data_IF_221616867446
#
_entry.id   IF_221616867446
#
_cell.length_a   1.000
_cell.length_b   1.000
_cell.length_c   1.000
_cell.angle_alpha   90.00
_cell.angle_beta   90.00
_cell.angle_gamma   90.00
#
_symmetry.space_group_name_H-M   'P 1'
#
loop_
_entity.id
_entity.type
_entity.pdbx_description
1 polymer ?
#
# COMPACT_ATOMS: atom_id res chain seq x y z
N UNK A 1 -7.80 17.54 19.71
CA UNK A 1 -7.12 17.20 18.38
C UNK A 1 -8.28 16.90 17.83
N UNK A 2 -8.74 17.16 16.83
CA UNK A 2 -9.52 16.21 16.25
C UNK A 2 -9.23 15.07 15.41
N UNK A 3 -9.23 14.22 15.58
CA UNK A 3 -8.89 12.88 14.70
C UNK A 3 -9.78 13.36 13.47
N UNK A 4 -9.53 13.47 12.09
CA UNK A 4 -9.96 13.60 11.19
C UNK A 4 -10.62 12.23 10.57
N UNK A 5 -11.89 12.19 11.05
CA UNK A 5 -12.95 11.00 10.54
C UNK A 5 -13.38 11.37 9.17
N UNK A 6 -12.56 12.43 8.34
CA UNK A 6 -13.11 12.20 7.14
C UNK A 6 -13.36 11.27 5.79
N UNK A 7 -11.99 10.40 6.09
CA UNK A 7 -12.55 9.09 5.52
C UNK A 7 -13.95 7.87 5.47
N UNK A 8 -14.10 8.36 6.94
CA UNK A 8 -14.81 6.98 7.29
C UNK A 8 -16.58 8.13 7.09
N UNK A 9 -16.25 9.21 7.37
CA UNK A 9 -17.31 10.00 6.96
C UNK A 9 -18.04 10.15 5.28
N UNK A 10 -16.94 10.01 4.65
CA UNK A 10 -16.62 9.52 3.20
C UNK A 10 -17.01 8.28 2.30
N UNK A 11 -17.01 7.50 3.88
CA UNK A 11 -16.97 5.89 3.71
C UNK A 11 -15.82 5.31 2.56
N UNK A 12 -14.73 6.07 2.79
CA UNK A 12 -13.89 5.91 2.21
C UNK A 12 -13.01 4.08 2.89
N UNK A 13 -12.57 3.26 2.51
CA UNK A 13 -11.83 2.43 3.01
C UNK A 13 -10.78 1.78 1.80
N UNK A 14 -10.15 0.51 2.07
CA UNK A 14 -8.82 0.78 1.20
C UNK A 14 -9.01 -0.97 1.06
N UNK A 15 -9.32 -1.90 -0.07
CA UNK A 15 -8.67 -2.97 -0.20
C UNK A 15 -7.54 -3.64 -0.20
N UNK A 16 -6.41 -4.10 0.40
CA UNK A 16 -5.12 -4.67 0.02
C UNK A 16 -5.15 -6.12 -0.54
N UNK A 17 -4.23 -6.34 -1.58
CA UNK A 17 -4.06 -7.19 -2.87
C UNK A 17 -2.89 -7.49 -3.09
N UNK A 18 -2.28 -8.29 -3.60
CA UNK A 18 -0.98 -8.62 -3.97
C UNK A 18 -0.86 -10.14 -5.01
N UNK A 19 -0.57 -9.53 -5.91
CA UNK A 19 0.28 -10.74 -6.98
C UNK A 19 1.63 -10.82 -7.05
N UNK A 20 2.21 -12.15 -7.54
CA UNK A 20 3.71 -12.42 -7.77
C UNK A 20 4.16 -11.07 -9.27
N UNK A 21 5.26 -10.83 -8.96
CA UNK A 21 6.01 -9.58 -9.82
C UNK A 21 5.70 -10.63 -11.36
N UNK A 22 6.24 -12.10 -11.51
CA UNK A 22 6.39 -12.46 -12.44
C UNK A 22 4.83 -12.87 -13.17
N UNK A 23 3.96 -12.90 -12.19
CA UNK A 23 2.84 -13.52 -12.57
C UNK A 23 1.64 -12.56 -13.57
N UNK A 24 0.48 -13.14 -13.72
CA UNK A 24 -0.25 -12.43 -14.64
C UNK A 24 -0.77 -11.28 -13.59
N UNK A 25 -1.04 -10.28 -14.19
CA UNK A 25 -1.71 -9.15 -13.34
C UNK A 25 -3.55 -9.25 -13.75
N UNK A 26 -4.19 -9.14 -12.17
CA UNK A 26 -5.50 -9.03 -12.38
C UNK A 26 -5.70 -6.90 -13.03
N UNK A 27 -7.00 -6.92 -13.60
CA UNK A 27 -7.38 -5.81 -13.82
C UNK A 27 -8.37 -5.38 -11.96
N UNK A 28 -8.47 -3.79 -12.21
CA UNK A 28 -9.57 -3.67 -10.43
C UNK A 28 -10.48 -3.92 -10.09
N UNK A 29 -11.19 -4.33 -11.13
CA UNK A 29 -12.61 -4.76 -11.16
C UNK A 29 -12.71 -6.38 -11.04
N UNK A 30 -11.86 -7.02 -11.53
CA UNK A 30 -11.24 -8.33 -10.89
C UNK A 30 -10.62 -8.43 -9.36
N UNK A 31 -10.25 -7.48 -9.29
CA UNK A 31 -9.49 -7.53 -7.79
C UNK A 31 -10.38 -7.57 -6.97
N UNK A 32 -11.50 -6.10 -7.09
CA UNK A 32 -12.42 -6.02 -6.06
C UNK A 32 -13.49 -6.77 -5.80
N UNK A 33 -13.70 -7.65 -7.03
CA UNK A 33 -14.22 -9.36 -6.72
C UNK A 33 -13.98 -10.16 -5.79
N UNK A 34 -12.75 -10.06 -5.63
CA UNK A 34 -11.75 -11.33 -5.22
C UNK A 34 -11.56 -10.77 -3.44
N UNK A 35 -11.18 -11.48 -2.74
CA UNK A 35 -11.51 -11.53 -1.25
C UNK A 35 -10.07 -10.64 -1.20
N UNK A 36 -9.72 -9.75 -0.09
CA UNK A 36 -8.69 -8.53 -0.06
C UNK A 36 -7.68 -9.67 1.05
N UNK A 37 -6.51 -9.32 0.85
CA UNK A 37 -5.59 -9.45 2.38
C UNK A 37 -5.90 -8.92 3.19
N UNK A 38 -5.94 -7.29 3.07
CA UNK A 38 -6.62 -6.89 4.11
C UNK A 38 -7.19 -5.76 3.55
N UNK A 39 -8.67 -5.39 4.34
CA UNK A 39 -9.20 -3.96 4.93
C UNK A 39 -9.03 -3.42 6.02
N UNK A 40 -8.75 -1.70 5.20
CA UNK A 40 -8.26 -0.79 5.78
C UNK A 40 -8.66 0.15 5.85
N UNK A 41 -9.04 0.94 7.04
CA UNK A 41 -10.20 1.67 7.32
C UNK A 41 -9.84 3.23 7.79
N UNK A 42 -8.35 3.44 7.55
CA UNK A 42 -7.74 4.84 7.66
C UNK A 42 -6.95 4.92 6.78
N UNK A 43 -5.94 6.02 6.33
CA UNK A 43 -4.42 6.45 5.87
C UNK A 43 -3.59 5.60 6.45
N UNK A 44 -3.84 5.99 7.78
CA UNK A 44 -2.54 5.22 8.76
C UNK A 44 -2.24 3.66 8.92
N UNK A 45 -3.40 2.73 8.91
CA UNK A 45 -3.49 1.46 8.53
C UNK A 45 -3.12 1.19 7.74
N UNK A 46 -2.79 1.93 6.32
CA UNK A 46 -2.55 1.65 5.10
C UNK A 46 -0.90 1.91 5.19
N UNK A 47 -0.65 2.85 5.72
CA UNK A 47 0.86 3.46 6.25
C UNK A 47 1.29 2.15 6.71
N UNK A 48 1.26 2.05 8.14
CA UNK A 48 1.46 0.76 8.77
C UNK A 48 1.81 -0.45 8.35
N UNK A 49 0.21 -0.80 7.57
CA UNK A 49 0.48 -2.23 6.53
C UNK A 49 1.44 -2.17 5.13
N UNK A 50 1.60 -0.99 5.20
CA UNK A 50 2.73 -0.95 3.75
C UNK A 50 4.08 -1.38 4.36
N UNK A 51 4.07 -0.76 5.27
CA UNK A 51 5.48 -0.26 6.07
C UNK A 51 6.09 -2.03 6.70
N UNK A 52 5.29 -2.22 7.76
CA UNK A 52 5.16 -4.03 7.57
C UNK A 52 5.56 -4.94 6.54
N UNK A 53 4.56 -4.85 5.52
CA UNK A 53 4.71 -5.71 4.24
C UNK A 53 6.38 -5.18 3.61
N UNK A 54 6.61 -4.29 3.18
CA UNK A 54 8.12 -3.95 3.18
C UNK A 54 9.48 -4.13 4.01
N UNK A 55 8.90 -4.63 5.15
CA UNK A 55 10.05 -4.74 6.12
C UNK A 55 9.86 -6.73 5.61
N UNK A 56 8.79 -7.02 5.49
CA UNK A 56 8.75 -8.74 5.93
C UNK A 56 9.03 -9.07 3.65
N UNK A 57 9.22 -8.04 3.05
CA UNK A 57 9.38 -8.76 1.64
C UNK A 57 10.10 -7.38 0.81
N UNK A 58 10.58 -6.87 1.64
CA UNK A 58 11.34 -5.67 0.68
C UNK A 58 12.61 -5.03 0.71
N UNK A 59 13.47 -6.60 1.38
CA UNK A 59 14.88 -6.93 2.10
C UNK A 59 15.33 -6.40 0.74
N UNK A 60 15.86 -4.87 0.64
CA UNK A 60 17.05 -4.43 -0.30
C UNK A 60 17.71 -5.37 -0.95
N UNK A 61 17.64 -5.28 -2.59
CA UNK A 61 18.39 -5.89 -3.04
C UNK A 61 19.95 -5.34 -2.76
N UNK A 62 20.69 -6.45 -2.29
CA UNK A 62 22.41 -6.44 -1.83
C UNK A 62 23.07 -6.44 -3.08
N UNK A 63 23.33 -4.77 -3.30
CA UNK A 63 24.29 -4.37 -4.60
C UNK A 63 25.79 -4.54 -4.27
N UNK A 64 26.56 -4.49 -5.10
CA UNK A 64 28.03 -5.25 -5.44
C UNK A 64 28.18 -3.75 -5.61
N UNK A 65 29.14 -2.40 -4.71
CA UNK A 65 29.75 -1.49 -5.22
C UNK A 65 30.90 -1.52 -6.18
N UNK A 66 30.74 -1.48 -7.57
CA UNK A 66 32.16 -1.19 -8.04
C UNK A 66 33.19 -0.29 -7.66
N UNK A 67 34.36 -0.84 -7.34
CA UNK A 67 35.27 0.37 -6.64
C UNK A 67 35.64 -0.44 -5.44
N UNK A 68 35.32 -1.03 -4.73
CA UNK A 68 35.43 -0.60 -2.75
C UNK A 68 35.09 -2.30 -2.01
N UNK A 69 34.69 -3.45 -2.63
CA UNK A 69 34.33 -4.73 -2.09
C UNK A 69 33.25 -4.68 -0.59
N UNK A 70 32.44 -3.58 -1.17
CA UNK A 70 31.56 -3.37 -0.18
C UNK A 70 30.04 -3.64 -1.06
N UNK A 71 29.00 -4.03 -0.07
CA UNK A 71 27.23 -4.57 -0.62
C UNK A 71 26.84 -3.03 0.07
N UNK A 72 25.90 -2.85 -0.47
CA UNK A 72 25.15 -1.70 -0.64
C UNK A 72 23.46 -2.17 -0.41
N UNK A 73 22.62 -1.70 0.07
CA UNK A 73 21.21 -1.87 -0.04
C UNK A 73 20.19 -0.91 -0.91
N UNK A 74 19.82 -0.82 -2.28
CA UNK A 74 19.40 -0.36 -3.16
C UNK A 74 17.72 0.67 -2.23
N UNK A 75 17.62 0.74 -0.98
CA UNK A 75 16.78 0.43 -0.62
C UNK A 75 16.84 0.65 1.06
N UNK A 76 17.44 2.22 1.62
CA UNK A 76 17.74 2.60 2.31
C UNK A 76 16.32 3.65 3.55
N UNK A 77 17.02 3.88 4.32
CA UNK A 77 15.83 3.90 5.46
C UNK A 77 15.40 5.87 4.94
N UNK A 78 16.38 6.27 4.55
CA UNK A 78 15.40 7.50 4.04
C UNK A 78 14.32 7.70 2.54
N UNK A 79 15.25 6.42 1.74
CA UNK A 79 14.27 6.22 0.67
C UNK A 79 12.93 5.29 1.36
N UNK A 80 12.96 4.50 2.17
CA UNK A 80 11.38 4.06 3.04
C UNK A 80 10.31 4.99 3.42
N UNK A 81 11.24 6.45 4.09
CA UNK A 81 10.49 7.32 4.68
C UNK A 81 9.83 8.20 3.71
N UNK A 82 10.58 8.68 2.58
CA UNK A 82 10.13 8.98 1.44
C UNK A 82 9.07 8.45 0.67
N UNK A 83 8.75 7.21 0.53
CA UNK A 83 7.58 6.49 -0.01
C UNK A 83 6.72 6.22 1.26
N UNK A 84 6.76 6.39 2.38
CA UNK A 84 6.07 6.27 3.25
C UNK A 84 5.29 7.61 2.97
N UNK A 85 5.99 8.55 3.02
CA UNK A 85 5.30 9.67 2.75
C UNK A 85 4.82 10.15 1.64
N UNK A 86 4.94 9.89 0.28
CA UNK A 86 4.05 9.53 -0.74
C UNK A 86 3.15 8.77 -0.83
N UNK A 87 3.33 7.73 -0.46
CA UNK A 87 2.18 7.02 -0.18
C UNK A 87 0.87 7.51 0.67
N UNK A 88 1.24 7.85 2.20
CA UNK A 88 0.63 8.57 2.74
C UNK A 88 -0.60 9.86 2.27
N UNK A 89 0.22 10.35 1.13
CA UNK A 89 -0.20 11.65 0.92
C UNK A 89 -1.43 11.19 -0.59
N UNK A 90 -1.10 10.16 -0.98
CA UNK A 90 -2.11 9.32 -1.91
C UNK A 90 -3.56 8.69 -1.12
N UNK A 91 -3.17 8.22 0.06
CA UNK A 91 -4.21 7.51 0.87
C UNK A 91 -5.42 8.43 1.42
N UNK A 92 -4.31 9.62 2.29
CA UNK A 92 -4.83 10.53 2.47
C UNK A 92 -6.15 11.57 1.53
N UNK A 93 -5.53 11.71 0.40
CA UNK A 93 -6.45 11.80 -0.68
C UNK A 93 -7.55 11.24 -0.58
N UNK A 94 -8.14 9.80 -0.03
CA UNK A 94 -9.16 8.99 -0.51
C UNK A 94 -8.64 8.11 -2.18
N UNK A 95 -7.25 8.24 -2.11
CA UNK A 95 -7.06 7.55 -3.29
C UNK A 95 -6.60 6.08 -3.63
N UNK A 96 -6.87 5.01 -4.40
CA UNK A 96 -5.99 3.64 -4.73
C UNK A 96 -4.22 4.29 -4.81
N UNK A 97 -3.47 3.32 -4.19
CA UNK A 97 -2.27 3.17 -4.25
C UNK A 97 -1.97 2.21 -5.13
N UNK A 98 -0.78 1.74 -6.00
CA UNK A 98 0.22 1.05 -6.37
C UNK A 98 1.24 0.78 -6.82
N UNK A 99 2.24 -0.05 -5.69
CA UNK A 99 3.49 -0.34 -5.73
C UNK A 99 4.42 -1.61 -5.90
N UNK A 100 5.41 -1.69 -5.54
CA UNK A 100 5.94 -2.84 -5.47
C UNK A 100 6.75 -2.77 -4.71
N UNK A 101 6.60 -4.11 -3.91
CA UNK A 101 7.45 -4.56 -2.76
C UNK A 101 8.07 -5.90 -2.87
N UNK A 102 9.35 -5.89 -3.12
CA UNK A 102 10.29 -7.31 -3.23
C UNK A 102 9.82 -7.81 -4.36
N UNK A 103 9.36 -9.37 -4.93
CA UNK A 103 8.43 -9.95 -5.92
C UNK A 103 7.10 -9.93 -5.87
N UNK A 104 6.24 -8.86 -4.94
CA UNK A 104 5.18 -8.75 -5.23
C UNK A 104 5.10 -7.31 -5.80
N UNK A 105 3.26 -7.14 -6.61
CA UNK A 105 2.69 -6.53 -6.80
C UNK A 105 2.07 -6.08 -5.80
N UNK A 106 1.81 -4.87 -4.77
CA UNK A 106 0.86 -4.27 -4.09
C UNK A 106 -0.33 -3.74 -4.58
N UNK A 107 -1.75 -3.85 -4.86
CA UNK A 107 -2.19 -3.03 -4.71
C UNK A 107 -3.42 -2.45 -3.50
N UNK A 108 -3.38 -1.72 -3.44
CA UNK A 108 -3.91 -0.33 -2.03
C UNK A 108 -5.63 0.05 -2.92
N UNK A 109 -6.38 -0.24 -3.13
CA UNK A 109 -7.89 0.29 -3.65
C UNK A 109 -8.71 0.53 -2.94
N UNK A 110 -9.04 1.91 -3.27
CA UNK A 110 -9.84 2.64 -2.73
C UNK A 110 -11.59 2.41 -3.07
N UNK A 111 -11.99 2.08 -1.74
CA UNK A 111 -13.32 1.56 -2.12
C UNK A 111 -14.09 2.44 -1.75
N UNK A 112 -15.04 3.47 -2.56
CA UNK A 112 -16.12 4.58 -1.79
C UNK A 112 -17.61 4.01 -1.92
N UNK A 113 -17.83 3.00 -2.30
CA UNK A 113 -19.17 2.32 -2.52
C UNK A 113 -19.33 1.63 -1.64
N UNK A 114 -19.85 1.88 -0.09
CA UNK A 114 -20.24 1.51 1.15
C UNK A 114 -21.81 2.33 0.74
N UNK A 115 -22.77 1.34 0.55
CA UNK A 115 -23.96 1.99 0.27
C UNK A 115 -24.59 2.08 1.90
N UNK A 116 -24.46 3.36 2.80
CA UNK A 116 -25.64 3.62 3.70
C UNK A 116 -27.30 3.22 2.99
N UNK A 117 -27.89 2.66 3.57
CA UNK A 117 -29.14 2.34 3.56
C UNK A 117 -29.70 3.31 4.39
N UNK A 118 -29.77 4.67 4.00
CA UNK A 118 -30.82 5.51 5.14
C UNK A 118 -31.85 4.24 6.08
N UNK A 119 -31.56 4.42 7.29
CA UNK A 119 -32.49 3.82 8.00
C UNK A 119 -33.83 4.18 7.70
N UNK A 120 -34.70 3.68 6.98
CA UNK A 120 -36.33 3.85 6.73
C UNK A 120 -36.84 4.71 8.40
#
# INVERSE_FOLDING_TARGET
MIVNDTWQIRQIHWHVYREPRDGPTTDRTARLRSTPVAVLWTPDQVADWLDEHAARHGAGRPVMLIGGGGWAATFDEGDRDRLVGENLAVVEAGRSLYTVHGPWWVYVEAVTDCPIHPAE
#
